data_IF_163800788585
#
_entry.id   IF_163800788585
#
_cell.length_a   1.000
_cell.length_b   1.000
_cell.length_c   1.000
_cell.angle_alpha   90.00
_cell.angle_beta   90.00
_cell.angle_gamma   90.00
#
_symmetry.space_group_name_H-M   'P 1'
#
loop_
_entity.id
_entity.type
_entity.pdbx_description
1 polymer ?
#
# COMPACT_ATOMS: atom_id res chain seq x y z
N UNK A 1 17.30 9.47 -41.34
CA UNK A 1 18.31 8.69 -40.10
C UNK A 1 16.57 9.47 -38.83
N UNK A 2 16.34 8.37 -38.59
CA UNK A 2 15.41 9.13 -37.34
C UNK A 2 16.36 9.32 -36.08
N UNK A 3 16.42 10.12 -35.63
CA UNK A 3 17.45 10.48 -34.14
C UNK A 3 16.44 9.59 -33.31
N UNK A 4 16.77 8.32 -32.98
CA UNK A 4 16.49 7.56 -31.56
C UNK A 4 17.13 8.47 -30.63
N UNK A 5 16.67 9.88 -30.14
CA UNK A 5 16.21 10.22 -28.86
C UNK A 5 16.89 8.91 -27.56
N UNK A 6 18.23 9.09 -27.16
CA UNK A 6 18.64 7.92 -26.34
C UNK A 6 17.99 8.43 -25.14
N UNK A 7 17.14 6.99 -24.64
CA UNK A 7 16.29 7.26 -23.47
C UNK A 7 17.38 7.53 -22.04
N UNK A 8 17.63 8.96 -21.82
CA UNK A 8 18.38 9.35 -21.05
C UNK A 8 18.01 7.80 -19.90
N UNK A 9 18.72 7.25 -19.12
CA UNK A 9 18.01 6.16 -17.84
C UNK A 9 17.61 6.76 -16.87
N UNK A 10 16.40 6.76 -17.01
CA UNK A 10 15.85 7.51 -15.71
C UNK A 10 15.64 6.65 -14.63
N UNK A 11 15.94 6.99 -13.43
CA UNK A 11 16.22 6.34 -12.42
C UNK A 11 14.83 6.33 -11.45
N UNK A 12 14.11 5.48 -10.88
CA UNK A 12 13.23 5.98 -10.19
C UNK A 12 13.41 5.80 -8.55
N UNK A 13 12.58 6.50 -8.21
CA UNK A 13 12.12 6.33 -6.55
C UNK A 13 11.18 5.71 -5.81
N UNK A 14 11.01 4.76 -5.54
CA UNK A 14 9.95 4.21 -4.72
C UNK A 14 9.66 4.81 -3.43
N UNK A 15 8.75 5.10 -3.30
CA UNK A 15 8.80 6.01 -1.74
C UNK A 15 7.15 5.30 -1.35
N UNK A 16 7.60 4.91 0.32
CA UNK A 16 6.58 4.22 1.09
C UNK A 16 5.21 5.21 1.23
N UNK A 17 4.00 4.41 2.17
CA UNK A 17 3.79 4.94 2.76
C UNK A 17 3.55 6.32 3.70
N UNK A 18 2.55 7.11 3.08
CA UNK A 18 2.90 8.55 3.58
C UNK A 18 2.21 9.00 5.03
N UNK A 19 0.65 8.78 4.55
CA UNK A 19 0.24 9.15 5.70
C UNK A 19 -0.53 10.01 6.33
N UNK A 20 -0.26 11.40 5.70
CA UNK A 20 -0.16 12.56 6.11
C UNK A 20 0.78 13.28 6.54
N UNK A 21 2.12 12.47 6.78
CA UNK A 21 3.24 12.96 6.77
C UNK A 21 4.04 14.11 5.93
N UNK A 22 3.42 14.59 5.74
CA UNK A 22 3.77 15.82 4.40
C UNK A 22 5.10 16.39 4.40
N UNK A 23 5.48 16.63 5.51
CA UNK A 23 6.72 17.25 6.02
C UNK A 23 7.99 16.43 6.11
N UNK A 24 8.17 15.14 6.68
CA UNK A 24 8.82 14.25 6.11
C UNK A 24 8.54 13.35 4.64
N UNK A 25 7.58 13.77 4.02
CA UNK A 25 7.84 13.60 2.51
C UNK A 25 8.64 14.66 1.99
N UNK A 26 8.25 16.30 2.01
CA UNK A 26 9.20 16.86 1.72
C UNK A 26 10.71 17.01 1.92
N UNK A 27 10.97 16.47 3.13
CA UNK A 27 12.65 16.54 3.62
C UNK A 27 13.47 14.94 2.74
N UNK A 28 12.26 14.21 2.67
CA UNK A 28 13.07 12.49 2.01
C UNK A 28 13.45 13.14 0.57
N UNK A 29 12.46 13.70 0.16
CA UNK A 29 12.50 14.18 -1.55
C UNK A 29 13.62 15.27 -1.32
N UNK A 30 13.63 16.19 -0.78
CA UNK A 30 14.97 17.05 -0.49
C UNK A 30 16.29 16.41 -0.30
N UNK A 31 16.46 15.13 0.38
CA UNK A 31 17.74 14.17 0.48
C UNK A 31 17.84 13.82 -0.47
N UNK A 32 16.33 13.01 -1.19
CA UNK A 32 16.82 12.16 -2.80
C UNK A 32 17.59 13.39 -3.94
N UNK A 33 17.16 14.49 -3.70
CA UNK A 33 17.90 15.55 -4.38
C UNK A 33 16.68 16.20 -5.68
N UNK A 34 15.45 16.16 -5.32
CA UNK A 34 14.29 16.31 -5.78
C UNK A 34 14.49 18.48 -5.41
N UNK A 35 13.86 18.85 -6.25
CA UNK A 35 13.82 20.43 -5.75
C UNK A 35 12.31 20.96 -5.91
N UNK A 36 11.71 21.78 -5.53
CA UNK A 36 10.61 22.05 -5.93
C UNK A 36 10.66 23.53 -6.90
N UNK A 37 9.87 22.68 -7.97
CA UNK A 37 10.01 23.95 -8.92
C UNK A 37 8.63 24.46 -9.53
N UNK A 38 8.03 25.81 -9.62
CA UNK A 38 6.82 25.89 -9.91
C UNK A 38 6.29 25.19 -8.64
N UNK A 39 6.17 25.25 -7.25
CA UNK A 39 5.33 24.46 -6.72
C UNK A 39 5.08 22.57 -6.60
N UNK A 40 5.56 22.25 -7.62
CA UNK A 40 5.91 21.08 -7.92
C UNK A 40 7.34 20.34 -7.55
N UNK A 41 7.40 19.68 -6.30
CA UNK A 41 9.10 18.52 -6.63
C UNK A 41 8.82 18.10 -8.46
N UNK A 42 10.99 17.92 -8.35
CA UNK A 42 10.94 17.69 -9.53
C UNK A 42 12.67 17.22 -9.43
N UNK A 43 12.88 15.90 -10.06
CA UNK A 43 14.20 15.27 -10.14
C UNK A 43 14.85 15.57 -11.61
N UNK A 44 16.20 15.84 -11.84
CA UNK A 44 16.73 16.31 -12.93
C UNK A 44 16.80 15.11 -14.28
N UNK A 45 17.04 13.59 -13.25
CA UNK A 45 16.95 12.48 -13.82
C UNK A 45 16.25 10.93 -13.48
N UNK A 46 15.01 11.90 -12.98
CA UNK A 46 14.84 10.75 -11.70
C UNK A 46 13.39 10.74 -11.48
N UNK A 47 12.37 9.96 -11.66
CA UNK A 47 10.55 9.72 -11.19
C UNK A 47 10.60 9.46 -9.91
N UNK A 48 9.61 9.92 -8.81
CA UNK A 48 8.97 9.34 -8.26
C UNK A 48 8.20 8.10 -7.71
N UNK A 49 7.84 7.25 -7.40
CA UNK A 49 6.73 6.38 -7.76
C UNK A 49 6.35 6.00 -6.18
N UNK A 50 5.30 6.63 -6.16
CA UNK A 50 4.49 6.30 -4.64
C UNK A 50 3.70 4.97 -4.26
N UNK A 51 3.80 4.38 -3.20
CA UNK A 51 2.74 3.01 -3.24
C UNK A 51 1.29 3.27 -2.48
N UNK A 52 0.70 4.73 -2.29
CA UNK A 52 -0.18 4.48 -1.86
C UNK A 52 -0.64 4.69 -0.62
N UNK A 53 -1.39 5.32 -0.03
CA UNK A 53 -1.66 5.63 1.48
C UNK A 53 -1.27 6.57 1.80
N UNK A 54 -1.93 7.87 0.70
CA UNK A 54 -1.57 8.79 0.88
C UNK A 54 -2.49 9.58 2.68
N UNK A 55 -3.37 9.26 2.44
CA UNK A 55 -4.20 9.52 3.57
C UNK A 55 -4.42 8.81 5.07
N UNK A 56 -5.34 9.64 5.84
CA UNK A 56 -5.23 8.90 7.16
C UNK A 56 -4.50 8.88 8.17
N UNK A 57 -4.61 8.87 9.45
CA UNK A 57 -3.69 9.07 10.65
C UNK A 57 -3.31 10.51 11.23
N UNK A 58 -1.96 10.47 9.71
CA UNK A 58 -1.26 11.95 10.05
C UNK A 58 -1.74 13.07 10.62
N UNK A 59 -1.11 14.40 10.48
CA UNK A 59 -1.33 15.74 10.78
C UNK A 59 -1.67 16.54 9.84
N UNK A 60 -1.23 16.13 8.60
CA UNK A 60 -1.19 16.82 7.14
C UNK A 60 -1.22 16.52 6.14
N UNK A 61 -2.62 15.43 6.17
CA UNK A 61 -2.80 14.95 5.10
C UNK A 61 -3.45 15.93 3.82
N UNK A 62 -3.87 16.80 3.89
CA UNK A 62 -4.30 17.72 3.04
C UNK A 62 -3.08 18.06 2.49
N UNK A 63 -1.63 18.52 3.08
CA UNK A 63 -0.87 18.64 2.22
C UNK A 63 0.08 18.24 1.53
N UNK A 64 -0.34 16.64 2.05
CA UNK A 64 0.12 15.15 1.59
C UNK A 64 -0.43 15.12 0.24
N UNK A 65 -1.95 15.31 0.05
CA UNK A 65 -2.38 14.61 -1.12
C UNK A 65 -1.97 15.93 -1.70
N UNK A 66 -1.85 17.11 -1.77
CA UNK A 66 -1.67 18.29 -2.78
C UNK A 66 -0.26 17.90 -3.11
N UNK A 67 0.65 17.36 -2.46
CA UNK A 67 1.98 17.37 -3.11
C UNK A 67 1.94 16.20 -3.74
N UNK A 68 1.59 15.25 -3.54
CA UNK A 68 1.57 13.75 -4.21
C UNK A 68 0.81 13.77 -5.31
N UNK A 69 -0.29 14.52 -5.79
CA UNK A 69 -1.14 14.71 -6.50
C UNK A 69 -0.50 16.08 -7.99
N UNK A 70 -0.08 16.91 -7.36
CA UNK A 70 1.00 17.94 -7.92
C UNK A 70 2.02 17.28 -8.70
N UNK A 71 2.83 16.26 -8.28
CA UNK A 71 3.81 15.31 -8.93
C UNK A 71 3.45 14.92 -9.47
N UNK A 72 1.94 13.70 -10.06
CA UNK A 72 2.13 13.06 -10.32
C UNK A 72 1.11 13.91 -11.97
N UNK A 73 0.18 14.49 -11.71
CA UNK A 73 -0.20 15.31 -12.73
C UNK A 73 0.70 16.16 -13.42
N UNK A 74 2.14 16.64 -12.70
CA UNK A 74 2.93 17.77 -13.73
C UNK A 74 3.85 16.41 -14.25
N UNK A 75 3.70 14.49 -14.25
CA UNK A 75 5.05 14.18 -14.68
C UNK A 75 6.24 13.60 -13.53
N UNK A 76 6.35 14.34 -12.79
CA UNK A 76 7.23 13.71 -11.98
C UNK A 76 7.29 13.07 -11.33
N UNK A 77 6.17 12.21 -10.78
CA UNK A 77 5.80 10.99 -10.10
C UNK A 77 4.66 10.21 -10.84
N UNK A 78 4.82 8.98 -10.40
CA UNK A 78 3.28 8.17 -10.25
C UNK A 78 2.90 7.89 -9.31
N UNK A 79 1.93 6.92 -8.67
CA UNK A 79 1.45 5.97 -8.06
C UNK A 79 0.46 5.06 -8.39
N UNK A 80 0.39 4.24 -6.96
CA UNK A 80 -0.21 3.20 -7.15
C UNK A 80 -1.08 3.09 -5.96
N UNK A 81 -2.87 2.52 -6.12
CA UNK A 81 -3.43 2.82 -4.95
C UNK A 81 -3.29 2.03 -3.96
N UNK A 82 -3.76 2.78 -2.30
CA UNK A 82 -3.03 2.14 -1.43
C UNK A 82 -5.05 1.85 -0.98
N UNK A 83 -4.60 1.04 0.23
CA UNK A 83 -5.93 0.64 0.83
C UNK A 83 -6.91 1.85 1.69
N UNK A 84 -5.97 2.53 2.31
CA UNK A 84 -6.94 4.44 2.42
C UNK A 84 -7.64 4.76 1.26
N UNK A 85 -6.83 4.65 0.37
CA UNK A 85 -7.74 5.29 -0.87
C UNK A 85 -8.74 4.58 -0.99
N UNK A 86 -8.88 3.42 -1.11
CA UNK A 86 -10.39 2.65 -1.46
C UNK A 86 -11.06 2.52 -0.39
N UNK A 87 -11.00 2.44 1.35
CA UNK A 87 -11.73 2.46 1.95
C UNK A 87 -12.50 4.37 2.06
N UNK A 88 -11.67 5.01 1.83
CA UNK A 88 -12.29 6.35 1.40
C UNK A 88 -13.57 6.50 0.55
N UNK A 89 -12.90 5.75 -0.74
CA UNK A 89 -13.96 5.96 -1.96
C UNK A 89 -15.49 4.75 -1.15
N UNK A 90 -14.85 4.27 -0.59
CA UNK A 90 -15.79 3.31 -0.31
C UNK A 90 -16.79 3.71 1.08
N UNK A 91 -16.45 4.64 2.19
CA UNK A 91 -16.71 5.29 2.77
C UNK A 91 -17.80 6.54 2.30
N UNK A 92 -17.65 6.83 1.14
CA UNK A 92 -18.19 8.20 0.82
C UNK A 92 -18.98 7.52 -0.60
N UNK A 93 -19.17 6.55 -0.87
CA UNK A 93 -20.18 5.78 -1.83
C UNK A 93 -21.33 5.10 -1.48
N UNK A 94 -22.23 5.76 -1.67
CA UNK A 94 -23.94 5.09 -1.37
C UNK A 94 -24.05 3.60 -2.07
N UNK A 95 -24.56 2.64 -1.09
CA UNK A 95 -24.60 1.35 -1.74
C UNK A 95 -26.01 1.50 -2.87
N UNK A 96 -26.12 0.25 -3.74
CA UNK A 96 -26.93 0.46 -4.72
C UNK A 96 -28.18 0.05 -3.49
N UNK A 97 -29.61 0.04 -4.64
CA UNK A 97 -30.55 -0.66 -3.61
C UNK A 97 -30.63 -2.39 -3.60
N UNK A 98 -31.32 -2.26 -2.76
CA UNK A 98 -30.95 -3.81 -2.62
C UNK A 98 -29.47 -4.69 -2.26
N UNK A 99 -28.73 -4.03 -1.87
CA UNK A 99 -27.38 -5.13 -1.59
C UNK A 99 -27.81 -4.49 0.22
N UNK A 100 -28.42 -4.48 0.76
CA UNK A 100 -28.31 -4.76 2.26
C UNK A 100 -27.65 -3.97 3.28
N UNK A 101 -26.87 -2.61 2.22
CA UNK A 101 -26.07 -1.57 2.90
C UNK A 101 -26.59 -0.23 2.79
N UNK A 102 -26.08 0.53 3.52
CA UNK A 102 -26.21 2.05 2.92
C UNK A 102 -25.40 2.69 2.29
N UNK A 103 -23.81 2.37 2.90
CA UNK A 103 -22.68 2.64 1.90
C UNK A 103 -21.51 1.35 1.60
N UNK A 104 -20.78 1.71 0.82
CA UNK A 104 -20.26 0.24 0.25
C UNK A 104 -19.32 -0.09 1.56
N UNK A 105 -18.42 0.94 2.02
CA UNK A 105 -18.63 0.70 3.39
C UNK A 105 -19.41 1.50 4.72
N UNK A 106 -19.75 0.55 5.41
CA UNK A 106 -20.72 1.44 6.45
C UNK A 106 -19.64 1.87 7.28
N UNK A 107 -20.74 3.72 7.78
CA UNK A 107 -20.22 4.40 9.05
C UNK A 107 -20.19 3.15 10.14
N UNK A 108 -19.72 2.50 10.88
CA UNK A 108 -19.36 1.80 12.01
C UNK A 108 -18.21 2.44 12.96
N UNK A 109 -18.16 2.51 13.98
CA UNK A 109 -17.34 3.20 15.41
C UNK A 109 -16.01 2.90 14.32
N UNK A 110 -15.30 1.94 14.09
CA UNK A 110 -14.25 1.47 13.67
C UNK A 110 -13.88 2.10 12.09
N UNK A 111 -14.48 2.01 11.48
CA UNK A 111 -14.61 2.60 10.07
C UNK A 111 -14.49 4.14 10.21
N UNK A 112 -15.45 4.87 10.92
CA UNK A 112 -15.27 6.49 11.45
C UNK A 112 -13.83 6.60 12.07
N UNK A 113 -13.21 6.04 13.05
CA UNK A 113 -12.39 5.85 13.34
C UNK A 113 -10.96 6.19 12.74
N UNK A 114 -11.16 5.43 11.65
CA UNK A 114 -9.93 5.27 10.65
C UNK A 114 -9.82 6.02 9.84
N UNK A 115 -11.00 6.71 9.34
CA UNK A 115 -11.10 7.83 8.49
C UNK A 115 -11.34 9.38 8.80
N UNK A 116 -10.75 9.57 10.03
CA UNK A 116 -11.62 10.91 10.97
C UNK A 116 -10.71 11.77 11.02
N UNK A 117 -9.38 11.96 10.58
CA UNK A 117 -8.63 12.25 10.84
C UNK A 117 -8.64 13.52 8.96
N UNK A 118 -8.63 12.56 8.18
CA UNK A 118 -8.84 12.93 7.10
C UNK A 118 -9.96 13.70 6.80
N UNK A 119 -11.55 12.96 6.86
CA UNK A 119 -12.67 14.08 7.13
C UNK A 119 -12.33 15.38 8.00
N UNK A 120 -11.85 15.33 9.12
CA UNK A 120 -11.63 16.72 10.10
C UNK A 120 -10.50 17.50 9.34
N UNK A 121 -9.66 17.23 8.50
CA UNK A 121 -9.12 18.42 7.60
C UNK A 121 -9.56 19.11 6.71
N UNK A 122 -10.31 17.89 6.07
CA UNK A 122 -11.45 18.25 4.93
C UNK A 122 -12.75 18.55 4.98
N UNK A 123 -12.98 18.97 6.31
CA UNK A 123 -14.42 19.32 6.23
C UNK A 123 -14.43 20.90 6.23
N UNK A 124 -13.75 21.77 6.43
CA UNK A 124 -13.83 22.86 5.72
C UNK A 124 -13.55 23.08 4.13
N UNK A 125 -13.86 22.10 3.44
CA UNK A 125 -12.82 21.89 2.10
C UNK A 125 -13.46 20.88 1.18
N UNK A 126 -15.11 21.01 1.20
CA UNK A 126 -15.80 18.92 0.61
C UNK A 126 -15.89 19.37 -0.91
N UNK A 127 -15.41 20.74 -1.81
CA UNK A 127 -15.57 20.46 -2.80
C UNK A 127 -14.15 19.79 -2.97
N UNK A 128 -13.15 19.63 -2.78
CA UNK A 128 -11.72 19.46 -2.60
C UNK A 128 -11.79 18.36 -2.37
N UNK A 129 -12.23 17.69 -1.28
CA UNK A 129 -12.27 16.08 -0.91
C UNK A 129 -12.74 15.55 -2.27
N UNK A 130 -14.14 15.70 -2.61
CA UNK A 130 -14.91 15.65 -4.07
C UNK A 130 -13.84 14.98 -5.16
N UNK A 131 -13.06 16.20 -5.72
CA UNK A 131 -12.10 16.27 -6.28
C UNK A 131 -10.95 15.19 -6.01
N UNK A 132 -10.71 15.06 -5.02
CA UNK A 132 -9.64 14.10 -4.42
C UNK A 132 -10.18 12.37 -4.91
N UNK A 133 -11.33 12.43 -4.31
CA UNK A 133 -12.30 10.79 -4.66
C UNK A 133 -11.96 10.58 -6.11
N UNK A 134 -12.44 11.96 -6.77
CA UNK A 134 -12.50 11.29 -8.40
C UNK A 134 -11.07 11.27 -8.93
N UNK A 135 -9.35 11.46 -7.90
CA UNK A 135 -8.68 11.85 -8.30
C UNK A 135 -7.95 10.42 -8.48
N UNK A 136 -8.55 9.61 -7.42
CA UNK A 136 -8.25 8.05 -6.60
C UNK A 136 -8.59 7.38 -7.96
N UNK A 137 -9.69 7.50 -8.81
CA UNK A 137 -10.42 6.79 -9.98
C UNK A 137 -8.82 6.56 -10.95
N UNK A 138 -8.49 7.43 -10.85
CA UNK A 138 -6.99 7.66 -11.84
C UNK A 138 -5.97 6.74 -11.51
N UNK A 139 -5.78 6.54 -10.16
CA UNK A 139 -4.96 5.90 -9.65
C UNK A 139 -4.87 4.07 -9.99
N UNK A 140 -3.92 4.06 -10.81
CA UNK A 140 -3.58 2.46 -11.15
C UNK A 140 -3.36 1.31 -9.89
N UNK A 141 -3.54 0.58 -9.33
CA UNK A 141 -3.87 -0.68 -8.70
C UNK A 141 -2.16 -1.38 -8.74
N UNK A 142 -1.22 -0.93 -10.09
CA UNK A 142 0.09 -1.63 -9.53
C UNK A 142 0.71 -1.14 -11.49
N UNK A 143 1.82 -1.08 -10.70
CA UNK A 143 2.62 -0.11 -12.22
C UNK A 143 4.25 -1.61 -12.12
N UNK A 144 3.89 -1.82 -13.70
CA UNK A 144 4.48 -2.93 -14.53
C UNK A 144 5.69 -2.21 -14.77
N UNK A 145 6.66 -1.79 -15.07
CA UNK A 145 7.95 -1.67 -15.57
C UNK A 145 8.89 -2.96 -15.78
N UNK A 146 9.36 -2.78 -17.23
CA UNK A 146 10.21 -3.83 -17.71
C UNK A 146 11.14 -4.52 -16.86
N UNK A 147 12.05 -3.70 -15.89
CA UNK A 147 12.84 -3.81 -14.91
C UNK A 147 11.99 -4.43 -13.49
N UNK A 148 11.32 -3.76 -13.24
CA UNK A 148 10.31 -3.82 -11.54
C UNK A 148 9.01 -3.74 -11.72
N UNK A 149 8.80 -4.23 -10.62
CA UNK A 149 6.87 -3.97 -10.35
C UNK A 149 6.66 -3.40 -8.74
N UNK A 150 5.45 -3.12 -9.04
CA UNK A 150 5.48 -1.84 -7.83
C UNK A 150 3.43 -1.97 -7.81
N UNK A 151 3.17 -2.43 -6.42
CA UNK A 151 1.85 -2.45 -5.96
C UNK A 151 1.71 -2.71 -4.40
N UNK A 152 0.60 -2.04 -4.03
CA UNK A 152 0.75 -1.52 -2.56
C UNK A 152 1.02 -2.75 -1.52
N UNK A 153 0.02 -3.90 -1.64
CA UNK A 153 0.54 -4.65 -0.77
C UNK A 153 0.78 -6.23 -1.35
N UNK A 154 0.35 -6.80 -2.37
CA UNK A 154 0.52 -8.04 -2.55
C UNK A 154 0.69 -7.76 -4.74
N UNK A 155 1.84 -8.75 -5.23
CA UNK A 155 1.82 -9.19 -6.44
C UNK A 155 1.26 -10.73 -7.02
N UNK A 156 0.05 -10.46 -7.08
CA UNK A 156 -1.00 -11.96 -7.63
C UNK A 156 -0.87 -11.50 -9.42
N UNK A 157 0.21 -12.14 -10.33
CA UNK A 157 0.32 -12.45 -11.91
C UNK A 157 -0.54 -12.90 -12.22
N UNK A 158 -1.52 -14.06 -11.74
CA UNK A 158 -3.00 -14.63 -12.33
C UNK A 158 -4.32 -13.67 -12.29
N UNK A 159 -4.20 -12.80 -10.98
CA UNK A 159 -5.11 -12.03 -10.75
C UNK A 159 -5.32 -10.52 -11.22
N UNK A 160 -3.91 -9.86 -11.36
CA UNK A 160 -3.51 -8.73 -12.34
C UNK A 160 -3.99 -9.72 -13.91
N UNK A 161 -3.30 -10.37 -14.23
CA UNK A 161 -3.85 -11.03 -15.41
C UNK A 161 -5.23 -10.94 -16.35
N UNK A 162 -5.91 -11.23 -15.38
CA UNK A 162 -7.39 -11.48 -15.36
C UNK A 162 -8.10 -9.67 -15.40
N UNK A 163 -7.41 -8.81 -14.04
CA UNK A 163 -7.66 -7.46 -13.90
C UNK A 163 -7.54 -6.76 -15.35
N UNK A 164 -6.74 -6.86 -15.72
CA UNK A 164 -6.00 -6.13 -17.29
C UNK A 164 -6.85 -6.53 -18.66
N UNK A 165 -7.54 -7.72 -18.44
CA UNK A 165 -8.55 -8.15 -19.64
C UNK A 165 -9.67 -7.21 -19.68
N UNK A 166 -9.66 -6.55 -18.20
CA UNK A 166 -11.05 -5.60 -18.13
C UNK A 166 -10.82 -4.35 -18.08
N UNK A 167 -9.93 -4.28 -17.15
CA UNK A 167 -9.15 -2.79 -16.96
C UNK A 167 -7.82 -2.75 -17.44
N UNK A 168 -7.30 -2.46 -18.94
CA UNK A 168 -6.27 -2.53 -19.10
C UNK A 168 -5.26 -1.15 -18.86
N UNK A 169 -5.78 -0.20 -18.29
CA UNK A 169 -4.78 0.71 -17.70
C UNK A 169 -4.64 0.49 -15.95
N UNK A 170 -5.21 -0.84 -15.54
CA UNK A 170 -5.01 -0.75 -14.14
C UNK A 170 -6.11 -0.22 -12.93
N UNK A 171 -6.90 0.45 -13.54
CA UNK A 171 -7.81 1.77 -13.01
C UNK A 171 -8.85 1.03 -13.11
N UNK A 172 -9.61 1.05 -11.57
CA UNK A 172 -10.84 0.93 -11.26
C UNK A 172 -11.58 1.78 -11.75
N UNK A 173 -13.05 1.34 -11.75
CA UNK A 173 -14.16 2.48 -12.01
C UNK A 173 -15.23 2.26 -11.00
N UNK A 174 -16.36 3.02 -11.07
CA UNK A 174 -17.80 2.65 -9.85
C UNK A 174 -18.36 1.44 -10.21
N UNK A 175 -18.22 0.95 -11.31
CA UNK A 175 -18.83 -0.40 -11.18
C UNK A 175 -18.18 -1.57 -10.41
N UNK A 176 -16.77 -1.31 -10.97
CA UNK A 176 -16.06 -1.98 -10.15
C UNK A 176 -15.94 -2.10 -8.57
N UNK A 177 -15.81 -0.87 -8.21
CA UNK A 177 -15.82 -0.18 -6.74
C UNK A 177 -17.13 -1.04 -6.13
N UNK A 178 -17.85 -0.61 -6.69
CA UNK A 178 -19.78 -1.11 -6.30
C UNK A 178 -19.43 -2.83 -6.27
N UNK A 179 -18.81 -3.66 -7.27
CA UNK A 179 -18.85 -5.16 -7.46
C UNK A 179 -17.97 -5.40 -6.12
N UNK A 180 -16.56 -4.15 -5.52
CA UNK A 180 -15.94 -5.23 -4.33
C UNK A 180 -16.24 -4.95 -3.17
N UNK A 181 -17.79 -4.53 -3.30
CA UNK A 181 -17.83 -4.45 -2.08
C UNK A 181 -18.77 -6.50 -1.17
N UNK A 182 -18.85 -7.07 -2.38
CA UNK A 182 -18.61 -8.32 -1.99
C UNK A 182 -17.38 -8.80 -2.01
N UNK A 183 -17.06 -9.17 -0.94
CA UNK A 183 -15.53 -9.87 -0.54
C UNK A 183 -15.10 -11.19 -1.36
N UNK A 184 -16.02 -11.90 -2.14
CA UNK A 184 -16.14 -13.36 -2.66
C UNK A 184 -16.33 -12.96 -4.09
N UNK A 185 -16.51 -11.57 -4.35
CA UNK A 185 -16.51 -11.55 -6.26
C UNK A 185 -14.93 -11.04 -6.76
N UNK A 186 -14.92 -10.83 -7.83
CA UNK A 186 -13.75 -11.07 -8.40
C UNK A 186 -12.95 -10.15 -8.06
N UNK A 187 -13.85 -8.66 -7.83
CA UNK A 187 -13.38 -7.56 -8.00
C UNK A 187 -12.68 -7.46 -6.56
N UNK A 188 -14.02 -8.03 -5.02
CA UNK A 188 -13.37 -7.94 -4.20
C UNK A 188 -12.44 -8.80 -3.72
N UNK A 189 -11.73 -9.85 -4.17
CA UNK A 189 -10.28 -10.13 -4.15
C UNK A 189 -9.36 -9.64 -4.86
N UNK A 190 -9.72 -8.91 -6.03
CA UNK A 190 -8.76 -7.92 -6.87
C UNK A 190 -8.32 -7.15 -5.52
N UNK A 191 -9.39 -6.07 -4.99
CA UNK A 191 -9.05 -5.01 -4.11
C UNK A 191 -8.63 -6.10 -2.92
N UNK A 192 -8.57 -6.96 -2.08
CA UNK A 192 -8.30 -7.65 -0.94
C UNK A 192 -6.75 -7.89 -1.11
N UNK A 193 -6.61 -8.81 -1.89
CA UNK A 193 -5.17 -9.04 -2.65
C UNK A 193 -4.36 -8.02 -2.38
N UNK A 194 -4.34 -7.13 -4.04
CA UNK A 194 -3.36 -6.10 -4.34
C UNK A 194 -3.42 -4.99 -2.88
N UNK A 195 -4.57 -4.68 -2.50
CA UNK A 195 -3.80 -3.86 -1.31
C UNK A 195 -4.42 -4.19 0.28
N UNK A 196 -4.29 -5.30 0.42
CA UNK A 196 -4.29 -6.11 1.97
C UNK A 196 -3.54 -6.77 1.82
N UNK A 197 -2.93 -7.62 0.75
CA UNK A 197 -2.40 -8.54 0.96
C UNK A 197 -2.96 -10.28 1.53
N UNK A 198 -1.92 -11.37 1.39
CA UNK A 198 -2.86 -12.21 1.66
C UNK A 198 -3.41 -12.92 3.08
N UNK A 199 -3.83 -13.77 3.49
CA UNK A 199 -3.89 -13.68 4.84
C UNK A 199 -4.22 -15.73 4.54
N UNK A 200 -4.24 -16.21 5.78
CA UNK A 200 -4.99 -17.80 6.23
C UNK A 200 -5.45 -17.66 7.37
N UNK A 201 -6.72 -18.49 7.08
CA UNK A 201 -7.46 -19.06 8.49
C UNK A 201 -6.71 -19.52 9.48
N UNK A 202 -6.85 -19.06 10.75
CA UNK A 202 -6.28 -20.33 11.72
C UNK A 202 -7.67 -21.40 11.49
N UNK A 203 -7.26 -22.49 12.12
CA UNK A 203 -7.83 -23.61 12.07
C UNK A 203 -9.43 -23.72 12.97
N UNK A 204 -10.33 -24.20 12.57
CA UNK A 204 -11.80 -24.30 13.50
C UNK A 204 -11.44 -24.19 15.03
N UNK A 205 -11.61 -23.08 15.89
CA UNK A 205 -11.85 -23.26 17.42
C UNK A 205 -10.76 -22.13 17.66
N UNK A 206 -9.50 -21.65 16.95
CA UNK A 206 -8.87 -21.05 17.32
C UNK A 206 -8.75 -19.82 16.94
N UNK A 207 -8.28 -18.58 18.06
CA UNK A 207 -8.32 -17.18 17.78
C UNK A 207 -7.00 -16.60 18.51
N UNK A 208 -6.89 -15.58 17.84
CA UNK A 208 -5.62 -14.77 18.45
C UNK A 208 -6.26 -13.31 18.56
N UNK A 209 -5.79 -13.20 20.25
CA UNK A 209 -5.82 -12.03 20.14
C UNK A 209 -4.61 -11.09 20.06
N UNK A 210 -4.81 -9.60 19.33
CA UNK A 210 -3.72 -8.81 18.86
C UNK A 210 -3.48 -8.20 20.40
N UNK A 211 -2.15 -7.18 20.08
CA UNK A 211 -1.73 -6.23 21.06
C UNK A 211 -2.72 -4.89 21.61
N UNK A 212 -3.56 -4.74 19.93
CA UNK A 212 -4.88 -4.23 20.41
C UNK A 212 -6.05 -4.57 20.67
N UNK A 213 -6.11 -5.85 21.09
CA UNK A 213 -7.10 -6.90 21.94
C UNK A 213 -8.33 -6.86 21.14
N UNK A 214 -7.98 -6.61 19.94
CA UNK A 214 -8.90 -7.36 19.18
C UNK A 214 -8.68 -9.60 18.58
N UNK A 215 -9.98 -9.92 18.72
CA UNK A 215 -9.62 -11.30 18.40
C UNK A 215 -9.82 -11.87 16.99
N UNK A 216 -9.07 -12.39 16.36
CA UNK A 216 -8.69 -12.43 14.79
C UNK A 216 -8.85 -14.15 14.35
N UNK A 217 -9.65 -14.38 13.70
CA UNK A 217 -9.27 -15.92 13.02
C UNK A 217 -8.56 -16.46 11.88
N UNK A 218 -8.04 -15.11 11.68
CA UNK A 218 -6.93 -14.91 10.18
C UNK A 218 -5.24 -14.90 10.71
N UNK A 219 -4.60 -15.10 10.35
CA UNK A 219 -3.18 -14.37 9.95
C UNK A 219 -2.71 -14.08 8.66
N UNK A 220 -2.07 -12.96 8.89
CA UNK A 220 -1.03 -12.70 7.15
C UNK A 220 -0.27 -13.43 7.03
N UNK A 221 -0.29 -13.68 5.73
CA UNK A 221 0.63 -14.54 5.32
C UNK A 221 1.58 -13.40 4.22
N UNK A 222 3.16 -13.98 4.23
CA UNK A 222 3.74 -13.72 3.21
C UNK A 222 4.16 -14.04 1.75
N UNK A 223 3.84 -13.64 0.97
CA UNK A 223 3.49 -14.46 -1.20
C UNK A 223 5.28 -14.50 -1.40
N UNK A 224 6.20 -14.17 -0.17
CA UNK A 224 7.74 -14.38 -0.53
C UNK A 224 8.64 -15.65 -0.19
N UNK A 225 7.82 -16.80 0.64
CA UNK A 225 8.31 -17.72 0.71
C UNK A 225 8.39 -19.12 -0.03
N UNK A 226 9.65 -19.65 0.02
CA UNK A 226 10.28 -20.66 -0.94
C UNK A 226 10.00 -21.89 -0.09
N UNK A 227 8.95 -22.35 -0.61
CA UNK A 227 8.65 -24.04 -0.04
C UNK A 227 7.84 -23.94 1.54
N UNK A 228 7.15 -23.52 2.20
CA UNK A 228 6.86 -23.03 3.76
C UNK A 228 6.61 -24.45 3.99
N UNK A 229 6.50 -24.80 5.55
CA UNK A 229 5.96 -26.37 6.26
C UNK A 229 5.19 -26.04 6.66
N UNK A 230 5.40 -24.81 7.63
CA UNK A 230 5.03 -24.41 8.87
C UNK A 230 4.25 -23.23 8.88
N UNK A 231 3.28 -22.82 9.76
CA UNK A 231 2.84 -21.20 9.95
C UNK A 231 4.01 -20.21 10.17
N UNK A 232 4.63 -20.74 11.16
CA UNK A 232 5.69 -19.76 11.08
C UNK A 232 7.02 -19.19 9.71
N UNK A 233 6.85 -20.20 8.59
CA UNK A 233 7.40 -19.87 7.65
C UNK A 233 6.63 -18.79 6.34
N UNK A 234 5.24 -18.56 7.03
CA UNK A 234 4.45 -18.00 6.51
C UNK A 234 3.84 -16.85 7.16
N UNK A 235 4.17 -16.73 8.11
CA UNK A 235 3.13 -15.35 9.45
C UNK A 235 4.63 -14.06 8.35
N UNK A 236 3.35 -12.91 8.55
CA UNK A 236 3.95 -11.37 8.14
C UNK A 236 2.96 -11.08 8.58
N UNK A 237 3.41 -10.42 9.85
CA UNK A 237 2.32 -9.47 10.91
C UNK A 237 3.14 -9.08 11.89
N UNK A 238 3.12 -7.74 12.74
CA UNK A 238 3.60 -7.55 13.55
C UNK A 238 3.68 -8.35 15.13
N UNK A 239 2.63 -8.79 15.19
CA UNK A 239 2.11 -9.51 16.40
C UNK A 239 2.64 -11.59 16.13
N UNK A 240 3.80 -11.76 16.55
CA UNK A 240 3.86 -13.38 16.26
C UNK A 240 2.58 -14.32 16.91
N UNK A 241 2.42 -15.18 16.22
CA UNK A 241 1.65 -16.44 16.53
C UNK A 241 2.03 -17.20 17.32
N UNK A 242 1.03 -17.32 18.16
CA UNK A 242 1.67 -18.40 19.97
C UNK A 242 2.52 -19.72 19.45
N UNK A 243 3.24 -19.12 20.04
CA UNK A 243 4.34 -20.87 19.38
C UNK A 243 4.00 -21.55 19.04
N UNK A 244 2.73 -22.38 19.57
CA UNK A 244 2.15 -23.59 19.70
C UNK A 244 1.20 -23.36 17.92
N UNK A 245 0.99 -22.19 17.66
CA UNK A 245 0.24 -22.10 16.37
C UNK A 245 1.01 -21.99 15.34
N UNK A 246 2.59 -21.22 15.11
CA UNK A 246 3.50 -20.99 14.99
C UNK A 246 4.00 -22.37 14.20
N UNK A 247 3.61 -23.48 15.03
CA UNK A 247 4.54 -24.61 14.78
C UNK A 247 3.64 -25.79 13.93
N UNK A 248 2.85 -25.52 13.78
CA UNK A 248 1.64 -25.97 13.03
C UNK A 248 2.14 -26.25 11.70
N UNK A 249 1.97 -27.53 11.28
CA UNK A 249 2.31 -28.01 9.71
C UNK A 249 0.95 -27.15 9.02
N UNK A 250 1.26 -26.99 7.76
CA UNK A 250 0.05 -26.51 6.53
C UNK A 250 -0.17 -27.56 5.82
N UNK A 251 -1.45 -27.35 5.86
CA UNK A 251 -1.87 -28.69 5.00
C UNK A 251 -1.61 -28.36 3.42
N UNK A 252 -1.94 -29.54 2.87
CA UNK A 252 -2.50 -29.28 1.51
C UNK A 252 -3.05 -27.95 0.67
N UNK A 253 -4.09 -28.50 1.41
CA UNK A 253 -5.33 -26.97 1.17
C UNK A 253 -4.82 -25.46 1.67
N UNK A 254 -4.04 -25.25 2.73
CA UNK A 254 -3.53 -24.81 2.68
C UNK A 254 -2.22 -24.29 2.39
N UNK A 255 -1.30 -25.00 1.57
CA UNK A 255 -0.37 -24.45 0.80
C UNK A 255 -0.85 -23.85 -0.51
N UNK A 256 -2.10 -24.64 -1.08
CA UNK A 256 -2.46 -24.15 -2.40
C UNK A 256 -3.57 -23.00 -1.67
N UNK A 257 -3.61 -22.40 -1.15
CA UNK A 257 -3.89 -21.03 -0.94
C UNK A 257 -2.88 -19.81 -0.83
N UNK A 258 -1.59 -20.46 -0.73
CA UNK A 258 -0.50 -19.33 -0.45
C UNK A 258 0.30 -19.01 -1.95
N UNK A 259 0.41 -17.41 -2.03
CA UNK A 259 0.70 -16.97 -3.13
C UNK A 259 2.32 -17.32 -3.23
N UNK A 260 3.05 -17.21 -4.41
CA UNK A 260 4.44 -17.69 -4.20
C UNK A 260 5.03 -16.18 -5.44
N UNK A 261 5.87 -15.58 -5.17
CA UNK A 261 6.81 -14.54 -5.97
C UNK A 261 7.78 -14.98 -6.06
N UNK A 262 8.13 -15.83 -7.80
CA UNK A 262 9.29 -16.45 -8.50
C UNK A 262 10.33 -15.99 -7.85
N UNK A 263 11.65 -16.01 -7.62
CA UNK A 263 13.08 -15.55 -7.09
C UNK A 263 13.48 -14.99 -8.80
N UNK A 264 13.25 -15.45 -9.75
CA UNK A 264 14.13 -15.28 -11.22
C UNK A 264 12.55 -14.18 -11.41
N UNK A 265 11.39 -13.53 -10.89
CA UNK A 265 10.49 -12.66 -11.39
C UNK A 265 11.31 -10.99 -11.25
N UNK A 266 10.78 -10.36 -11.98
CA UNK A 266 11.29 -8.74 -11.68
C UNK A 266 11.65 -8.42 -9.94
N UNK A 267 12.39 -7.59 -9.56
CA UNK A 267 12.23 -6.68 -8.16
C UNK A 267 10.79 -6.30 -7.97
N UNK A 268 9.81 -6.59 -6.95
CA UNK A 268 8.59 -5.86 -6.45
C UNK A 268 9.06 -5.03 -5.41
N UNK A 269 7.84 -3.94 -5.49
CA UNK A 269 8.03 -3.25 -4.38
C UNK A 269 6.74 -3.33 -3.68
N UNK A 270 6.51 -3.43 -2.68
CA UNK A 270 5.36 -3.50 -1.57
C UNK A 270 5.41 -2.65 -0.30
N UNK A 271 4.08 -2.56 0.35
CA UNK A 271 3.80 -1.44 1.50
C UNK A 271 2.99 -2.33 2.19
N UNK A 272 2.21 -1.64 3.08
CA UNK A 272 0.74 -2.15 3.91
C UNK A 272 1.19 -2.87 5.27
N UNK A 273 2.42 -3.28 5.15
CA UNK A 273 3.37 -4.35 6.33
C UNK A 273 3.86 -4.05 7.12
N UNK A 274 3.94 -2.18 7.42
CA UNK A 274 4.78 -1.83 8.59
C UNK A 274 5.81 -2.67 9.46
N UNK A 275 6.90 -2.20 8.37
CA UNK A 275 8.04 -2.53 9.01
C UNK A 275 8.90 -2.22 9.78
N UNK A 276 9.74 -2.68 10.51
CA UNK A 276 10.37 -2.39 11.78
C UNK A 276 11.97 -2.41 11.88
N UNK A 277 12.77 -1.57 12.23
CA UNK A 277 14.26 -1.45 12.10
C UNK A 277 14.72 -1.03 11.39
N UNK A 278 16.32 -1.57 10.54
CA UNK A 278 16.69 -0.86 9.85
C UNK A 278 16.72 -1.21 8.02
N UNK A 279 16.03 -0.31 7.30
CA UNK A 279 15.52 -0.90 5.81
C UNK A 279 16.71 -1.68 5.06
N UNK A 280 16.18 -2.73 4.80
CA UNK A 280 16.47 -3.97 3.73
C UNK A 280 15.85 -4.81 3.08
N UNK A 281 15.99 -5.05 2.06
CA UNK A 281 15.33 -6.08 0.98
C UNK A 281 15.18 -6.94 1.64
N UNK A 282 13.64 -7.91 1.88
CA UNK A 282 13.02 -9.16 2.43
C UNK A 282 13.70 -10.03 1.28
N UNK A 283 13.59 -10.18 0.18
CA UNK A 283 14.32 -11.02 -0.95
C UNK A 283 14.90 -10.32 -1.63
N UNK A 284 16.08 -11.09 -2.48
CA UNK A 284 17.45 -10.48 -3.44
C UNK A 284 16.08 -9.76 -4.06
N UNK A 285 14.97 -10.09 -4.31
CA UNK A 285 13.60 -9.39 -5.51
C UNK A 285 12.37 -9.19 -4.84
N UNK A 286 12.56 -8.94 -3.26
CA UNK A 286 11.16 -8.33 -2.65
C UNK A 286 11.67 -7.13 -1.82
N UNK A 287 10.95 -6.12 -1.48
CA UNK A 287 11.56 -4.89 -0.79
C UNK A 287 10.12 -4.34 -0.60
N UNK A 288 9.53 -4.37 0.79
CA UNK A 288 8.77 -3.76 1.85
C UNK A 288 8.99 -2.22 1.85
N UNK A 289 8.78 -1.45 1.31
CA UNK A 289 9.15 0.33 1.41
C UNK A 289 8.28 1.01 2.80
N UNK A 290 7.39 0.14 3.43
CA UNK A 290 6.43 0.65 4.42
C UNK A 290 7.02 0.48 5.73
N UNK A 291 7.67 1.56 6.69
CA UNK A 291 8.11 1.45 7.85
C UNK A 291 7.31 2.28 8.41
N UNK A 292 5.82 2.40 8.62
CA UNK A 292 4.98 2.72 9.59
C UNK A 292 5.63 3.87 9.74
N UNK A 293 6.18 5.18 9.39
CA UNK A 293 6.03 6.74 9.38
C UNK A 293 5.30 7.23 10.40
N UNK A 294 3.84 6.72 11.00
CA UNK A 294 2.96 7.55 11.40
C UNK A 294 3.13 7.21 12.93
N UNK A 295 4.02 5.61 13.40
CA UNK A 295 4.40 5.43 14.26
C UNK A 295 5.64 5.75 15.02
N UNK A 296 6.49 6.70 14.18
CA UNK A 296 7.73 7.13 14.81
C UNK A 296 8.78 6.07 14.27
N UNK A 297 8.34 5.92 13.38
CA UNK A 297 10.07 5.04 12.81
C UNK A 297 10.48 5.90 11.37
N UNK A 298 10.44 5.04 10.11
CA UNK A 298 10.62 5.67 8.85
C UNK A 298 9.97 5.88 7.52
N UNK A 299 9.99 7.13 7.26
CA UNK A 299 9.55 7.42 6.14
C UNK A 299 10.54 6.84 4.82
N UNK A 300 10.51 5.93 4.14
CA UNK A 300 11.51 4.69 3.30
C UNK A 300 11.40 5.68 2.21
N UNK A 301 12.75 5.39 1.26
CA UNK A 301 12.53 5.13 -0.54
C UNK A 301 13.55 3.99 -0.76
N UNK A 302 13.53 3.99 -1.99
CA UNK A 302 14.15 3.01 -3.06
C UNK A 302 14.81 3.66 -3.87
N UNK A 303 16.20 3.61 -3.96
CA UNK A 303 16.53 4.15 -5.66
C UNK A 303 16.80 2.98 -6.65
N UNK A 304 15.88 2.61 -7.05
CA UNK A 304 15.77 1.84 -8.32
C UNK A 304 16.38 2.11 -9.61
N UNK A 305 17.33 1.72 -10.00
CA UNK A 305 18.42 2.01 -11.68
C UNK A 305 18.42 0.96 -12.65
N UNK A 306 17.82 0.16 -12.31
CA UNK A 306 17.44 -0.89 -13.15
C UNK A 306 17.97 -2.36 -13.00
N UNK A 307 18.41 -2.28 -11.30
CA UNK A 307 19.08 -4.04 -11.21
C UNK A 307 18.00 -4.91 -10.64
N UNK A 308 18.52 -6.36 -11.03
CA UNK A 308 17.96 -7.55 -10.82
C UNK A 308 17.68 -8.11 -8.98
N UNK A 309 19.03 -7.87 -8.43
CA UNK A 309 19.15 -7.94 -7.33
C UNK A 309 19.13 -6.87 -6.65
N UNK A 310 18.35 -6.47 -5.28
CA UNK A 310 18.34 -5.49 -4.67
C UNK A 310 19.42 -5.07 -3.39
N UNK A 311 19.70 -3.98 -3.61
CA UNK A 311 20.37 -3.62 -2.14
C UNK A 311 20.19 -2.97 -1.13
N UNK A 312 20.30 -3.15 -0.01
CA UNK A 312 20.44 -2.20 0.67
C UNK A 312 20.98 -1.37 0.98
N UNK A 313 21.59 -0.84 0.27
CA UNK A 313 22.54 0.61 0.15
C UNK A 313 21.98 1.60 -0.80
N UNK A 314 20.87 0.86 -1.09
CA UNK A 314 20.12 1.55 -1.85
C UNK A 314 18.29 2.46 -1.32
N UNK A 315 18.31 2.23 -0.11
CA UNK A 315 17.62 2.16 0.93
C UNK A 315 17.86 3.95 1.57
N UNK A 316 17.24 4.92 1.44
CA UNK A 316 17.17 6.26 1.96
C UNK A 316 16.04 6.32 2.77
N UNK A 317 16.19 7.29 3.74
CA UNK A 317 15.00 7.22 4.75
C UNK A 317 15.23 8.38 5.73
N UNK A 318 13.72 9.06 5.95
CA UNK A 318 13.89 9.85 7.03
C UNK A 318 13.47 9.59 8.14
N UNK A 319 13.85 9.59 9.74
CA UNK A 319 13.53 9.19 10.80
C UNK A 319 12.22 10.13 10.99
N UNK A 320 11.12 9.91 11.08
CA UNK A 320 9.65 10.43 11.69
C UNK A 320 10.05 11.33 13.01
N UNK A 321 9.93 12.68 13.17
CA UNK A 321 10.12 13.47 14.41
C UNK A 321 8.93 13.73 14.41
N UNK A 322 9.13 13.85 16.06
CA UNK A 322 7.75 14.33 16.97
C UNK A 322 6.51 15.65 16.57
N UNK A 323 7.14 16.12 15.85
CA UNK A 323 5.93 17.10 15.54
C UNK A 323 4.45 16.91 14.33
N UNK A 324 4.93 15.31 13.81
CA UNK A 324 3.89 14.98 13.19
C UNK A 324 3.31 14.16 13.54
N UNK A 325 3.34 14.04 14.97
CA UNK A 325 2.17 13.29 16.18
C UNK A 325 0.52 13.54 15.98
N UNK A 326 0.06 12.58 16.01
CA UNK A 326 -1.52 12.99 16.22
C UNK A 326 -1.62 13.10 17.69
N UNK A 327 -2.44 13.71 18.24
CA UNK A 327 -2.61 13.69 20.02
C UNK A 327 -3.30 12.37 20.22
N UNK A 328 -3.79 11.27 19.62
CA UNK A 328 -4.02 10.12 20.06
C UNK A 328 -3.45 8.96 19.49
N UNK A 329 -3.01 7.62 20.61
CA UNK A 329 -2.33 6.52 20.25
C UNK A 329 -2.70 5.97 19.04
N UNK A 330 -1.64 5.97 17.93
CA UNK A 330 -1.94 5.02 16.46
C UNK A 330 -2.41 3.82 16.77
N UNK A 331 -3.32 3.56 16.93
CA UNK A 331 -3.78 2.21 16.77
C UNK A 331 -4.15 1.05 15.72
N UNK A 332 -3.50 -0.05 15.77
CA UNK A 332 -3.62 -0.72 14.51
C UNK A 332 -4.21 -1.26 13.45
N UNK A 333 -5.26 -0.28 12.96
CA UNK A 333 -6.66 -0.77 13.01
C UNK A 333 -6.84 -1.28 11.58
N UNK A 334 -6.28 -0.54 10.64
CA UNK A 334 -5.88 -0.43 9.11
C UNK A 334 -5.74 -2.11 8.57
N UNK A 335 -5.13 -2.86 9.15
CA UNK A 335 -4.32 -4.62 9.60
C UNK A 335 -5.16 -5.14 9.53
N UNK A 336 -6.59 -5.03 10.47
CA UNK A 336 -8.11 -6.55 10.06
C UNK A 336 -9.05 -6.11 9.32
N UNK A 337 -9.28 -6.80 8.86
CA UNK A 337 -10.75 -6.95 7.88
C UNK A 337 -11.85 -6.18 8.07
#
# INVERSE_FOLDING_TARGET
>A
MVVKTSKQSRGFDIIGDIHGCAHTLELLLQQMGYQKLNGVYRHPRRQAIFIGDIIDRGPHIREALHLVRDMVEHGSARIVMGNHEYNAMGYCTRARPGSGKTFLREHNDRHNRLIRETLEQFDPYPHEWNEFLDWFYTIPLFIEEEDFRVVHACWDQELIDKFRRIHPDGRIDEEFLHASAALESFAGQVMDTLLRGTDLRLPEGMSITGADGYVREFFRTKFWSENPQTYADVVFQPDPLPPEVARRKLSDEERQQLLFYPPEAPPVFVGHYWMEGQPAPLKHNVACIDYSAVKNDKMVAYRMDGERVLSKDKFVWIDVDTPERPDAPATEDSVAR
#
